data_IF_300646934754
#
_entry.id   IF_300646934754
#
_cell.length_a   1.000
_cell.length_b   1.000
_cell.length_c   1.000
_cell.angle_alpha   90.00
_cell.angle_beta   90.00
_cell.angle_gamma   90.00
#
_symmetry.space_group_name_H-M   'P 1'
#
loop_
_entity.id
_entity.type
_entity.pdbx_description
1 polymer ?
#
# COMPACT_ATOMS: atom_id res chain seq x y z
N UNK A 1 17.79 -14.15 -6.53
CA UNK A 1 17.62 -12.95 -6.97
C UNK A 1 16.67 -12.24 -7.23
N UNK A 2 15.36 -12.17 -6.96
CA UNK A 2 14.36 -11.60 -7.78
C UNK A 2 14.48 -10.09 -7.89
N UNK A 3 14.23 -9.54 -9.38
CA UNK A 3 14.55 -8.39 -9.76
C UNK A 3 13.67 -7.32 -10.10
N UNK A 4 13.92 -6.07 -9.64
CA UNK A 4 13.41 -5.32 -8.82
C UNK A 4 11.94 -4.77 -10.27
N UNK A 5 12.28 -5.33 -11.54
CA UNK A 5 11.24 -5.19 -12.66
C UNK A 5 9.92 -6.14 -12.02
N UNK A 6 10.63 -7.36 -11.71
CA UNK A 6 9.78 -8.58 -11.31
C UNK A 6 8.33 -8.00 -10.13
N UNK A 7 8.99 -7.23 -9.17
CA UNK A 7 8.57 -7.06 -8.11
C UNK A 7 7.05 -6.13 -8.64
N UNK A 8 7.42 -5.34 -9.03
CA UNK A 8 6.32 -4.04 -9.63
C UNK A 8 5.86 -4.89 -10.34
N UNK A 9 5.76 -5.95 -11.24
CA UNK A 9 5.07 -6.72 -12.46
C UNK A 9 3.94 -7.33 -10.93
N UNK A 10 4.56 -8.14 -10.48
CA UNK A 10 3.75 -8.91 -9.49
C UNK A 10 3.22 -8.03 -8.56
N UNK A 11 3.52 -6.99 -8.17
CA UNK A 11 2.60 -6.09 -7.17
C UNK A 11 1.48 -5.74 -8.23
N UNK A 12 1.32 -5.62 -9.50
CA UNK A 12 0.23 -5.01 -10.50
C UNK A 12 -0.47 -5.98 -10.50
N UNK A 13 -0.21 -7.16 -10.83
CA UNK A 13 -0.53 -9.00 -10.80
C UNK A 13 -1.80 -9.00 -9.44
N UNK A 14 -0.79 -8.98 -8.13
CA UNK A 14 -1.88 -9.21 -7.00
C UNK A 14 -2.75 -7.84 -7.13
N UNK A 15 -2.90 -6.71 -7.15
CA UNK A 15 -3.65 -5.95 -6.83
C UNK A 15 -4.92 -6.06 -7.53
N UNK A 16 -4.76 -6.02 -8.94
CA UNK A 16 -5.66 -6.40 -10.15
C UNK A 16 -6.51 -7.39 -9.89
N UNK A 17 -6.06 -8.74 -9.28
CA UNK A 17 -7.02 -9.76 -8.61
C UNK A 17 -7.17 -9.60 -6.90
N UNK A 18 -6.78 -8.82 -6.37
CA UNK A 18 -7.15 -8.62 -5.20
C UNK A 18 -7.10 -7.29 -4.48
N UNK A 19 -8.21 -6.56 -4.98
CA UNK A 19 -8.55 -5.04 -4.31
C UNK A 19 -9.04 -5.27 -2.80
N UNK A 20 -9.67 -6.50 -2.92
CA UNK A 20 -9.94 -6.49 -1.55
C UNK A 20 -9.28 -6.70 -0.60
N UNK A 21 -8.10 -7.24 -0.66
CA UNK A 21 -7.30 -7.80 0.38
C UNK A 21 -6.96 -6.99 1.56
N UNK A 22 -6.69 -7.69 2.82
CA UNK A 22 -6.55 -6.88 3.72
C UNK A 22 -4.80 -7.33 4.18
N UNK A 23 -4.00 -6.38 4.89
CA UNK A 23 -2.89 -6.57 5.43
C UNK A 23 -2.02 -8.08 5.60
N UNK A 24 -2.82 -9.08 5.41
CA UNK A 24 -2.55 -10.50 6.02
C UNK A 24 -2.66 -11.05 4.79
N UNK A 25 -3.60 -11.14 3.53
CA UNK A 25 -3.24 -11.24 2.69
C UNK A 25 -2.52 -11.03 1.68
N UNK A 26 -1.29 -9.94 1.84
CA UNK A 26 -0.62 -9.50 1.48
C UNK A 26 0.78 -10.27 1.14
N UNK A 27 1.43 -11.13 0.72
CA UNK A 27 3.02 -11.13 0.70
C UNK A 27 3.70 -10.37 0.97
N UNK A 28 4.58 -10.66 2.27
CA UNK A 28 5.44 -9.59 2.98
C UNK A 28 6.92 -9.27 2.00
N UNK A 29 7.14 -9.87 0.94
CA UNK A 29 8.21 -9.49 0.11
C UNK A 29 7.85 -8.09 -0.28
N UNK A 30 6.18 -8.20 -1.04
CA UNK A 30 5.47 -7.23 -2.00
C UNK A 30 4.91 -6.24 -1.02
N UNK A 31 5.22 -6.30 0.94
CA UNK A 31 4.63 -5.20 1.28
C UNK A 31 5.82 -4.56 1.85
N UNK A 32 6.94 -5.55 1.92
CA UNK A 32 8.28 -4.67 1.68
C UNK A 32 8.70 -3.88 0.73
N UNK A 33 8.42 -4.25 -0.28
CA UNK A 33 8.72 -3.73 -1.86
C UNK A 33 7.75 -2.29 -1.49
N UNK A 34 7.13 -2.43 -1.21
CA UNK A 34 6.05 -1.12 -1.26
C UNK A 34 5.89 -0.20 -0.01
N UNK A 35 6.90 -0.61 0.62
CA UNK A 35 7.28 0.34 2.18
C UNK A 35 8.27 1.38 1.31
N UNK A 36 7.71 1.96 1.65
CA UNK A 36 8.56 3.24 1.45
C UNK A 36 9.11 4.45 2.92
N UNK A 37 10.46 3.88 3.61
CA UNK A 37 10.77 4.52 4.39
C UNK A 37 10.34 6.25 4.56
N UNK A 38 9.50 7.06 4.54
CA UNK A 38 9.49 8.25 4.35
C UNK A 38 10.47 9.32 5.16
N UNK A 39 11.50 8.98 6.10
CA UNK A 39 12.00 9.29 7.11
C UNK A 39 13.73 8.86 7.00
N UNK A 40 13.44 8.00 7.02
CA UNK A 40 15.24 7.59 7.11
C UNK A 40 16.28 8.44 5.83
N UNK A 41 16.93 8.41 6.74
CA UNK A 41 18.27 9.37 5.81
C UNK A 41 19.11 8.06 5.25
N UNK A 42 18.97 8.13 3.67
CA UNK A 42 19.50 7.14 2.78
C UNK A 42 18.60 6.82 2.23
N UNK A 43 17.24 6.53 2.40
CA UNK A 43 15.94 6.62 0.78
C UNK A 43 16.30 7.10 -0.27
N UNK A 44 16.45 6.84 -1.08
CA UNK A 44 16.73 7.42 -2.13
C UNK A 44 15.39 7.83 -3.12
N UNK A 45 15.55 8.89 -4.08
CA UNK A 45 13.99 9.18 -5.14
C UNK A 45 13.81 7.62 -5.53
N UNK A 46 14.54 6.87 -5.85
CA UNK A 46 14.21 5.89 -6.56
C UNK A 46 13.21 4.85 -6.05
N UNK A 47 13.76 4.53 -5.00
CA UNK A 47 12.72 4.05 -3.68
C UNK A 47 11.42 4.68 -3.66
N UNK A 48 11.27 5.88 -3.19
CA UNK A 48 10.23 6.50 -3.10
C UNK A 48 9.46 6.69 -4.42
N UNK A 49 9.95 6.40 -5.48
CA UNK A 49 9.19 6.40 -6.83
C UNK A 49 8.29 5.06 -6.89
N UNK A 50 9.38 4.24 -5.99
CA UNK A 50 8.11 2.67 -6.29
C UNK A 50 6.87 2.51 -5.49
N UNK A 51 7.12 2.80 -4.52
CA UNK A 51 5.96 2.65 -3.55
C UNK A 51 4.82 3.49 -4.12
N UNK A 52 5.62 5.01 -4.32
CA UNK A 52 4.17 5.70 -5.29
C UNK A 52 3.79 5.17 -5.87
N UNK A 53 4.61 4.37 -6.91
CA UNK A 53 3.74 3.83 -8.54
C UNK A 53 3.02 2.64 -7.97
N UNK A 54 3.36 2.14 -6.98
CA UNK A 54 2.19 0.94 -6.97
C UNK A 54 0.64 1.24 -5.90
N UNK A 55 1.17 2.44 -5.24
CA UNK A 55 0.00 3.41 -4.65
C UNK A 55 -0.56 3.58 -5.96
N UNK A 56 -0.34 4.52 -6.62
CA UNK A 56 -1.05 4.93 -7.87
C UNK A 56 -1.85 4.16 -8.84
N UNK A 57 -1.11 2.86 -8.62
CA UNK A 57 -1.56 1.96 -9.19
C UNK A 57 -3.31 1.36 -8.74
N UNK A 58 -2.86 0.93 -7.58
CA UNK A 58 -3.74 0.61 -6.28
C UNK A 58 -5.06 1.23 -6.45
N UNK A 59 -4.59 3.05 -5.93
CA UNK A 59 -5.83 3.98 -6.41
C UNK A 59 -6.58 3.98 -7.80
N UNK A 60 -6.00 3.88 -8.67
CA UNK A 60 -6.66 3.70 -10.26
C UNK A 60 -7.13 2.94 -10.21
N UNK A 61 -6.84 1.44 -9.64
CA UNK A 61 -7.60 0.54 -9.98
C UNK A 61 -9.18 0.41 -9.03
N UNK A 62 -8.87 0.91 -7.74
CA UNK A 62 -9.75 1.34 -6.71
C UNK A 62 -10.87 2.26 -7.67
N UNK A 63 -10.64 3.20 -7.81
CA UNK A 63 -11.47 4.52 -8.67
C UNK A 63 -12.01 3.78 -10.20
N UNK A 64 -11.56 2.80 -10.82
CA UNK A 64 -11.89 2.20 -11.96
C UNK A 64 -12.97 1.11 -11.72
N UNK A 65 -13.24 0.21 -9.84
CA UNK A 65 -14.06 -0.58 -9.37
C UNK A 65 -14.88 0.42 -9.05
N UNK A 66 -15.48 1.24 -8.85
CA UNK A 66 -16.28 2.41 -8.46
C UNK A 66 -16.74 3.29 -9.66
N UNK A 67 -16.66 2.83 -11.03
CA UNK A 67 -17.06 3.34 -12.42
C UNK A 67 -16.59 4.69 -12.15
N UNK A 68 -15.62 5.05 -11.84
CA UNK A 68 -14.63 6.45 -12.03
C UNK A 68 -13.30 6.35 -12.84
N UNK A 69 -13.16 6.71 -14.22
CA UNK A 69 -12.72 6.45 -14.88
C UNK A 69 -11.51 7.57 -15.02
N UNK A 70 -11.91 8.87 -14.23
CA UNK A 70 -11.18 9.87 -14.05
C UNK A 70 -11.46 10.28 -13.04
N UNK A 71 -10.09 10.56 -12.08
CA UNK A 71 -10.21 11.54 -10.54
C UNK A 71 -9.34 12.38 -10.26
N UNK A 72 -9.65 13.54 -9.67
CA UNK A 72 -8.84 14.58 -9.36
C UNK A 72 -8.69 14.57 -7.85
N UNK A 73 -7.62 14.47 -7.23
CA UNK A 73 -6.96 15.10 -5.88
C UNK A 73 -6.24 16.23 -5.88
N UNK A 74 -6.70 16.65 -4.93
CA UNK A 74 -5.48 17.70 -4.65
C UNK A 74 -4.14 17.15 -4.07
N UNK A 75 -3.37 18.05 -4.35
CA UNK A 75 -1.52 17.56 -3.88
C UNK A 75 -1.31 16.91 -2.42
N UNK A 76 -2.08 17.71 -1.69
CA UNK A 76 -2.65 17.56 -0.49
C UNK A 76 -2.99 16.04 -0.14
N UNK A 77 -4.26 15.77 -0.55
CA UNK A 77 -5.37 14.46 -0.64
C UNK A 77 -4.65 13.34 -0.76
N UNK A 78 -3.79 13.71 -2.01
CA UNK A 78 -2.92 12.83 -2.93
C UNK A 78 -1.74 12.35 -1.40
N UNK A 79 -1.33 13.01 -1.07
CA UNK A 79 -0.19 13.07 -0.05
C UNK A 79 -0.56 12.47 1.39
N UNK A 80 -2.05 12.60 1.75
CA UNK A 80 -2.65 12.56 3.17
C UNK A 80 -2.94 10.90 2.84
N UNK A 81 -3.29 10.26 1.38
CA UNK A 81 -3.67 8.85 1.12
C UNK A 81 -2.31 7.99 0.88
N UNK A 82 -1.39 8.80 0.21
CA UNK A 82 0.52 7.86 0.39
C UNK A 82 0.50 7.45 1.46
N UNK A 83 0.85 8.22 2.08
CA UNK A 83 1.17 8.34 4.07
C UNK A 83 0.23 7.56 4.36
N UNK A 84 -0.95 7.43 4.46
CA UNK A 84 -1.95 6.24 5.03
C UNK A 84 -1.41 5.24 4.70
N UNK A 85 -1.66 5.26 3.51
CA UNK A 85 -1.36 3.65 2.26
C UNK A 85 -0.04 3.09 2.94
N UNK A 86 1.14 3.92 3.38
CA UNK A 86 2.20 3.50 3.77
C UNK A 86 2.52 3.38 5.29
N UNK A 87 1.36 3.14 6.04
CA UNK A 87 1.37 3.10 6.99
C UNK A 87 0.45 2.04 7.63
N UNK A 88 -0.14 1.46 6.75
CA UNK A 88 -0.98 0.25 6.65
C UNK A 88 -0.16 -0.90 5.96
N UNK A 89 0.38 -0.15 5.37
CA UNK A 89 2.01 -1.66 4.30
C UNK A 89 2.94 -1.75 5.92
N UNK A 90 3.17 -0.78 6.30
CA UNK A 90 4.06 -1.12 7.84
C UNK A 90 3.84 -1.80 8.62
N UNK A 91 2.21 -1.66 9.13
CA UNK A 91 1.41 -2.59 10.02
C UNK A 91 1.01 -3.80 9.77
N UNK A 92 1.21 -4.20 8.37
CA UNK A 92 0.94 -5.30 7.68
C UNK A 92 2.60 -6.15 8.12
N UNK A 93 3.77 -5.26 7.77
CA UNK A 93 4.93 -5.73 7.57
C UNK A 93 5.32 -6.50 9.08
N UNK A 94 4.56 -5.27 10.19
CA UNK A 94 5.09 -5.28 11.88
C UNK A 94 4.39 -6.51 12.16
N UNK A 95 3.15 -6.89 11.49
CA UNK A 95 2.08 -8.01 12.02
C UNK A 95 3.07 -9.55 11.65
N UNK A 96 3.15 -9.48 10.33
CA UNK A 96 3.61 -10.59 9.59
C UNK A 96 5.65 -11.16 10.13
N UNK A 97 5.98 -9.98 10.52
CA UNK A 97 7.27 -9.84 11.02
C UNK A 97 7.48 -10.11 12.45
N UNK A 98 6.56 -9.98 13.68
CA UNK A 98 6.76 -9.96 14.68
C UNK A 98 6.01 -10.62 15.78
N UNK A 99 5.82 -10.76 17.03
CA UNK A 99 4.84 -11.16 17.86
C UNK A 99 3.73 -10.45 17.83
N UNK A 100 3.61 -9.09 17.38
CA UNK A 100 2.74 -8.30 18.09
C UNK A 100 1.45 -8.48 16.60
N UNK A 101 -0.01 -8.69 17.11
CA UNK A 101 -0.74 -9.65 16.39
C UNK A 101 -2.06 -8.42 16.25
N UNK A 102 -2.02 -7.87 15.21
CA UNK A 102 -2.89 -6.47 14.25
C UNK A 102 -4.33 -6.93 14.12
N UNK A 103 -5.17 -6.62 13.55
CA UNK A 103 -6.31 -7.05 13.57
C UNK A 103 -6.22 -6.89 11.72
N UNK A 104 -7.08 -7.85 10.96
CA UNK A 104 -6.74 -7.92 9.17
C UNK A 104 -6.96 -6.39 9.01
N UNK A 105 -6.54 -5.44 8.47
CA UNK A 105 -7.31 -4.08 7.70
C UNK A 105 -7.38 -4.35 6.22
N UNK A 106 -8.11 -3.71 5.53
CA UNK A 106 -8.16 -3.80 4.21
C UNK A 106 -7.21 -2.61 3.62
N UNK A 107 -6.58 -3.08 2.78
CA UNK A 107 -5.11 -2.01 2.54
C UNK A 107 -5.63 -1.17 1.54
N UNK A 108 -6.58 -1.21 0.11
CA UNK A 108 -7.15 -0.23 -0.91
C UNK A 108 -8.41 0.05 -0.96
N UNK A 109 -8.73 0.20 0.83
CA UNK A 109 -10.39 0.87 0.95
C UNK A 109 -10.31 2.34 1.27
N UNK A 110 -9.90 3.18 0.15
CA UNK A 110 -9.03 4.47 0.45
C UNK A 110 -10.28 5.46 1.04
N UNK A 111 -11.12 4.94 0.74
CA UNK A 111 -12.50 5.77 1.11
C UNK A 111 -12.42 5.65 3.04
N UNK A 112 -11.75 4.24 3.43
CA UNK A 112 -12.20 4.08 5.15
C UNK A 112 -10.96 4.44 5.63
N UNK A 113 -9.82 5.12 5.10
CA UNK A 113 -8.31 5.62 5.65
C UNK A 113 -8.83 6.67 6.75
N UNK A 114 -9.63 7.32 6.81
CA UNK A 114 -9.95 8.49 7.87
C UNK A 114 -10.58 7.80 8.77
N UNK A 115 -11.21 6.50 9.23
CA UNK A 115 -12.60 5.58 9.63
C UNK A 115 -11.49 4.57 10.26
N UNK A 116 -9.73 4.54 10.42
CA UNK A 116 -9.59 3.30 10.30
C UNK A 116 -9.31 3.04 12.29
N UNK A 117 -9.74 2.17 13.08
CA UNK A 117 -9.62 1.77 14.22
C UNK A 117 -8.78 0.58 14.12
N UNK A 118 -7.13 1.00 14.52
CA UNK A 118 -6.32 -0.03 14.56
C UNK A 118 -6.31 -0.91 15.97
N UNK A 119 -6.46 -2.20 16.26
CA UNK A 119 -6.94 -2.95 17.41
C UNK A 119 -5.89 -3.83 17.41
N UNK A 120 -4.77 -4.21 18.00
CA UNK A 120 -3.94 -5.25 18.32
C UNK A 120 -4.50 -6.21 19.38
N UNK A 121 -4.21 -7.20 19.14
CA UNK A 121 -4.96 -8.37 19.51
C UNK A 121 -4.00 -9.15 20.97
#
# INVERSE_FOLDING_TARGET
MIQQKDLLQESIEFISGNLNATTHDVPIHLLKYWETDLDMPGVTSKERAKGFTVFMYALTKYHETKGKEEFELTLKELISLFNDFVTLVSIGIIDQQTSVHILPIKLFDFDNYSNLNIQAL
#
